data_IF_346729547151
#
_entry.id   IF_346729547151
#
_cell.length_a   1.000
_cell.length_b   1.000
_cell.length_c   1.000
_cell.angle_alpha   90.00
_cell.angle_beta   90.00
_cell.angle_gamma   90.00
#
_symmetry.space_group_name_H-M   'P 1'
#
loop_
_entity.id
_entity.type
_entity.pdbx_description
1 polymer ?
#
# COMPACT_ATOMS: atom_id res chain seq x y z
N UNK A 1 10.00 -18.43 4.31
CA UNK A 1 8.62 -17.66 4.45
C UNK A 1 7.09 -18.88 4.25
N UNK A 2 6.89 -18.25 2.88
CA UNK A 2 5.90 -19.29 2.12
C UNK A 2 6.00 -20.87 2.87
N UNK A 3 6.89 -21.48 2.51
CA UNK A 3 6.77 -22.73 3.54
C UNK A 3 6.56 -22.85 4.70
N UNK A 4 7.40 -22.23 5.82
CA UNK A 4 6.78 -22.01 6.84
C UNK A 4 5.64 -22.00 7.32
N UNK A 5 4.42 -20.97 6.39
CA UNK A 5 3.58 -20.80 6.75
C UNK A 5 2.44 -22.05 6.25
N UNK A 6 2.83 -22.42 4.96
CA UNK A 6 2.49 -24.20 4.67
C UNK A 6 2.60 -25.48 5.83
N UNK A 7 4.15 -24.97 6.71
CA UNK A 7 4.20 -26.02 7.80
C UNK A 7 3.21 -25.84 8.86
N UNK A 8 3.07 -23.84 9.00
CA UNK A 8 2.10 -23.74 10.21
C UNK A 8 1.08 -24.33 10.36
N UNK A 9 0.10 -24.39 8.58
CA UNK A 9 -1.23 -24.73 8.55
C UNK A 9 -1.23 -26.61 8.12
N UNK A 10 -0.01 -27.12 8.15
CA UNK A 10 -0.29 -28.75 8.18
C UNK A 10 -0.09 -28.84 9.88
N UNK A 11 0.27 -27.99 10.59
CA UNK A 11 0.48 -28.35 12.24
C UNK A 11 -0.53 -28.49 12.72
N UNK A 12 -1.17 -27.41 12.41
CA UNK A 12 -2.11 -26.94 13.17
C UNK A 12 -3.51 -27.25 12.40
N UNK A 13 -3.74 -27.93 11.33
CA UNK A 13 -4.45 -27.85 10.33
C UNK A 13 -5.84 -29.26 11.07
N UNK A 14 -4.93 -30.15 11.73
CA UNK A 14 -6.18 -31.49 11.71
C UNK A 14 -6.77 -30.99 13.15
N UNK A 15 -5.96 -30.25 14.64
CA UNK A 15 -6.30 -29.87 15.68
C UNK A 15 -7.41 -28.76 15.67
N UNK A 16 -7.03 -27.87 14.62
CA UNK A 16 -7.77 -26.87 14.78
C UNK A 16 -8.71 -26.37 13.81
N UNK A 17 -8.59 -27.27 12.99
CA UNK A 17 -9.97 -27.63 11.09
C UNK A 17 -9.08 -26.37 10.13
N UNK A 18 -8.16 -26.01 10.01
CA UNK A 18 -7.31 -24.91 9.22
C UNK A 18 -6.81 -25.91 7.85
N UNK A 19 -8.22 -26.50 6.86
CA UNK A 19 -7.35 -26.79 5.75
C UNK A 19 -7.12 -25.66 4.95
N UNK A 20 -5.58 -26.09 4.25
CA UNK A 20 -5.13 -25.33 2.72
C UNK A 20 -6.03 -24.30 2.29
N UNK A 21 -7.46 -24.41 2.10
CA UNK A 21 -8.28 -23.37 1.48
C UNK A 21 -9.13 -22.69 2.43
N UNK A 22 -9.42 -22.86 3.67
CA UNK A 22 -10.37 -22.66 4.68
C UNK A 22 -9.83 -21.23 5.11
N UNK A 23 -10.17 -20.19 5.15
CA UNK A 23 -9.65 -18.89 6.33
C UNK A 23 -9.64 -19.15 7.63
N UNK A 24 -8.46 -18.83 7.96
CA UNK A 24 -8.18 -19.32 9.39
C UNK A 24 -9.27 -18.47 10.27
N UNK A 25 -10.06 -18.52 11.28
CA UNK A 25 -10.70 -17.70 12.30
C UNK A 25 -9.96 -16.98 13.02
N UNK A 26 -10.38 -15.63 13.60
CA UNK A 26 -9.71 -15.14 14.71
C UNK A 26 -9.66 -16.17 15.88
N UNK A 27 -10.77 -16.78 16.22
CA UNK A 27 -10.94 -18.08 17.31
C UNK A 27 -9.90 -18.70 17.32
N UNK A 28 -9.45 -19.27 16.31
CA UNK A 28 -8.06 -20.54 16.03
C UNK A 28 -6.97 -19.61 16.33
N UNK A 29 -6.76 -18.51 15.68
CA UNK A 29 -5.37 -17.81 15.60
C UNK A 29 -5.17 -17.38 17.60
N UNK A 30 -6.25 -17.05 18.00
CA UNK A 30 -6.44 -16.61 19.44
C UNK A 30 -5.80 -17.88 20.90
N UNK A 31 -6.58 -19.33 19.92
CA UNK A 31 -6.54 -20.38 20.65
C UNK A 31 -5.08 -20.89 20.87
N UNK A 32 -4.54 -21.07 19.69
CA UNK A 32 -3.16 -21.21 19.27
C UNK A 32 -2.47 -20.50 20.22
N UNK A 33 -2.21 -19.18 19.91
CA UNK A 33 -1.73 -18.09 20.72
C UNK A 33 -1.67 -18.74 22.68
N UNK A 34 -3.09 -18.79 23.46
CA UNK A 34 -3.24 -18.98 24.21
C UNK A 34 -2.82 -20.44 24.99
N UNK A 35 -3.06 -21.35 24.40
CA UNK A 35 -2.87 -23.06 24.61
C UNK A 35 -1.16 -23.53 23.63
N UNK A 36 -1.11 -23.42 23.20
CA UNK A 36 0.45 -23.70 22.80
C UNK A 36 1.48 -22.41 22.94
N UNK A 37 1.17 -20.85 22.78
CA UNK A 37 2.36 -20.48 23.31
C UNK A 37 2.17 -19.70 24.81
N UNK A 38 1.10 -19.98 25.39
CA UNK A 38 0.76 -19.75 26.93
C UNK A 38 0.44 -17.75 26.90
N UNK A 39 -0.07 -16.96 25.77
CA UNK A 39 -0.16 -15.91 25.75
C UNK A 39 -1.37 -15.31 26.85
N UNK A 40 -1.49 -14.13 27.39
CA UNK A 40 -2.77 -13.75 27.97
C UNK A 40 -3.42 -12.94 26.50
N UNK A 41 -4.31 -13.19 25.69
CA UNK A 41 -4.84 -12.03 24.87
C UNK A 41 -5.89 -11.22 25.75
N UNK A 42 -5.23 -9.31 25.24
CA UNK A 42 -6.77 -8.50 26.42
C UNK A 42 -6.81 -7.59 25.11
N UNK A 43 -8.29 -7.30 25.62
CA UNK A 43 -9.02 -6.48 24.59
C UNK A 43 -9.20 -5.08 25.40
N UNK A 44 -9.19 -5.01 27.13
CA UNK A 44 -9.59 -4.22 27.68
C UNK A 44 -8.34 -2.93 27.95
N UNK A 45 -7.32 -3.34 28.50
CA UNK A 45 -6.47 -2.40 29.04
C UNK A 45 -5.96 -1.42 28.01
N UNK A 46 -6.36 -1.03 26.63
CA UNK A 46 -6.16 -0.47 25.72
C UNK A 46 -7.19 0.57 26.16
N UNK A 47 -8.36 -0.02 26.16
CA UNK A 47 -9.27 1.15 26.51
C UNK A 47 -8.79 2.22 28.10
N UNK A 48 -8.81 1.04 28.79
CA UNK A 48 -8.32 1.77 30.22
C UNK A 48 -7.13 2.49 30.51
N UNK A 49 -6.23 2.74 29.43
CA UNK A 49 -5.04 3.64 29.07
C UNK A 49 -4.93 4.51 27.52
N UNK A 50 -6.28 5.23 27.63
CA UNK A 50 -6.28 6.55 26.21
C UNK A 50 -5.17 6.46 25.41
N UNK A 51 -3.98 6.81 26.39
CA UNK A 51 -3.06 7.45 25.55
C UNK A 51 -2.34 6.31 24.51
N UNK A 52 -2.56 4.70 24.83
CA UNK A 52 -2.41 4.04 23.99
C UNK A 52 -3.07 3.58 22.59
N UNK A 53 -4.30 4.68 22.80
CA UNK A 53 -5.20 4.79 21.74
C UNK A 53 -4.78 4.53 19.86
N UNK A 54 -3.87 4.87 19.84
CA UNK A 54 -3.28 5.19 18.25
C UNK A 54 -2.83 3.54 18.10
N UNK A 55 -1.75 2.94 19.07
CA UNK A 55 -1.74 1.43 18.99
C UNK A 55 -2.86 0.49 18.51
N UNK A 56 -2.30 -0.25 17.12
CA UNK A 56 -3.49 -1.21 17.50
C UNK A 56 -2.92 -2.76 18.08
N UNK A 57 -1.51 -3.16 18.46
CA UNK A 57 -1.53 -3.86 19.76
C UNK A 57 0.05 -3.45 20.30
N UNK A 58 -0.10 -3.72 21.43
CA UNK A 58 0.81 -3.64 22.63
C UNK A 58 1.45 -4.83 23.28
N UNK A 59 2.67 -5.70 23.09
CA UNK A 59 3.21 -6.87 23.25
C UNK A 59 4.03 -6.42 24.48
N UNK A 60 4.03 -6.91 25.49
CA UNK A 60 4.54 -7.31 27.21
C UNK A 60 5.36 -8.96 27.76
N UNK A 61 6.27 -8.61 27.02
CA UNK A 61 7.41 -10.02 27.14
C UNK A 61 7.25 -10.10 28.75
N UNK A 62 7.48 -11.86 28.91
CA UNK A 62 6.74 -12.24 30.68
C UNK A 62 7.14 -13.36 30.89
N UNK A 63 7.04 -14.17 31.97
CA UNK A 63 6.84 -15.21 32.09
C UNK A 63 5.65 -16.14 31.71
N UNK A 64 4.68 -15.13 31.14
CA UNK A 64 3.38 -15.48 30.61
C UNK A 64 2.78 -14.11 29.62
N UNK A 65 3.43 -14.65 28.19
CA UNK A 65 3.50 -13.10 27.29
C UNK A 65 2.02 -12.71 27.18
N UNK A 66 2.09 -11.61 27.07
CA UNK A 66 0.20 -10.48 26.93
C UNK A 66 1.00 -9.62 25.68
N UNK A 67 -0.44 -10.10 24.72
CA UNK A 67 -0.45 -9.26 23.81
C UNK A 67 -2.00 -8.52 23.76
N UNK A 68 -1.60 -6.75 23.96
CA UNK A 68 -2.78 -6.09 23.92
C UNK A 68 -3.38 -5.95 22.50
N UNK A 69 -5.02 -6.12 22.63
CA UNK A 69 -5.26 -5.53 21.40
C UNK A 69 -6.34 -4.95 20.77
N UNK A 70 -6.06 -3.44 20.34
CA UNK A 70 -6.83 -2.33 20.58
C UNK A 70 -8.00 -2.74 19.77
N UNK A 71 -9.55 -2.58 20.91
CA UNK A 71 -10.34 -3.22 20.63
C UNK A 71 -11.65 -2.65 19.76
N UNK A 72 -11.31 -1.35 18.92
CA UNK A 72 -11.99 -0.37 18.15
C UNK A 72 -10.98 -0.79 16.62
N UNK A 73 -10.55 -1.90 16.59
CA UNK A 73 -9.82 -2.40 14.99
C UNK A 73 -11.41 -3.34 14.71
N UNK A 74 -11.03 -3.68 13.18
CA UNK A 74 -12.09 -4.44 12.53
C UNK A 74 -11.43 -5.98 12.88
N UNK A 75 -12.58 -6.71 12.68
CA UNK A 75 -11.92 -8.22 13.01
C UNK A 75 -10.57 -8.80 11.83
N UNK A 76 -10.95 -8.58 11.00
CA UNK A 76 -9.66 -8.89 9.50
C UNK A 76 -8.62 -8.05 9.87
N UNK A 77 -8.37 -6.54 11.11
CA UNK A 77 -7.15 -6.22 11.18
C UNK A 77 -6.75 -7.01 12.53
N UNK A 78 -7.22 -7.20 13.58
CA UNK A 78 -6.80 -8.52 14.30
C UNK A 78 -6.13 -9.26 14.18
N UNK A 79 -7.34 -9.99 13.53
CA UNK A 79 -6.70 -11.51 12.95
C UNK A 79 -5.39 -11.40 12.31
N UNK A 80 -4.92 -9.79 10.80
CA UNK A 80 -3.47 -9.80 11.11
C UNK A 80 -2.99 -10.05 11.90
N UNK A 81 -3.03 -9.21 13.34
CA UNK A 81 -2.23 -9.08 14.07
C UNK A 81 -1.78 -10.25 14.87
N UNK A 82 -2.83 -10.87 14.74
CA UNK A 82 -2.90 -12.61 15.58
C UNK A 82 -1.67 -13.30 14.73
N UNK A 83 -2.10 -13.69 13.80
CA UNK A 83 -1.64 -14.53 12.35
C UNK A 83 -0.01 -13.35 12.91
N UNK A 84 0.44 -12.31 12.92
CA UNK A 84 1.62 -11.70 12.66
C UNK A 84 2.37 -11.83 13.95
N UNK A 85 1.65 -12.00 15.47
CA UNK A 85 1.85 -12.57 17.10
C UNK A 85 2.78 -13.85 16.57
N UNK A 86 1.76 -14.48 16.06
CA UNK A 86 2.15 -16.27 15.83
C UNK A 86 3.47 -16.23 14.65
N UNK A 87 3.37 -15.53 13.99
CA UNK A 87 4.79 -15.37 12.88
C UNK A 87 5.81 -15.22 13.99
N UNK A 88 6.11 -14.30 14.98
CA UNK A 88 7.24 -14.28 15.74
C UNK A 88 7.49 -15.18 16.63
N UNK A 89 6.60 -16.22 17.10
CA UNK A 89 6.66 -17.54 17.54
C UNK A 89 6.74 -18.84 16.70
N UNK A 90 6.24 -19.25 15.85
CA UNK A 90 7.02 -20.02 14.90
C UNK A 90 7.37 -19.40 14.61
N UNK A 91 8.30 -18.73 13.95
CA UNK A 91 9.94 -18.38 13.15
C UNK A 91 11.23 -18.02 14.04
N UNK A 92 10.69 -18.53 15.84
CA UNK A 92 11.39 -18.38 16.61
C UNK A 92 12.41 -16.61 16.54
N UNK A 93 11.42 -15.49 16.23
CA UNK A 93 11.48 -14.48 16.12
C UNK A 93 11.45 -13.31 17.63
N UNK A 94 12.81 -13.00 18.11
CA UNK A 94 12.65 -12.58 19.07
C UNK A 94 13.57 -11.12 19.47
N UNK A 95 13.84 -10.80 18.39
CA UNK A 95 14.29 -9.00 18.16
C UNK A 95 12.94 -8.29 17.63
N UNK A 96 11.86 -7.94 17.96
CA UNK A 96 11.16 -7.69 17.58
C UNK A 96 10.07 -6.24 18.04
N UNK A 97 9.45 -5.53 17.57
CA UNK A 97 8.86 -4.15 17.79
C UNK A 97 7.45 -4.76 19.35
N UNK A 98 7.67 -3.88 20.04
CA UNK A 98 6.72 -3.99 20.91
C UNK A 98 5.05 -3.45 20.39
N UNK A 99 5.43 -3.27 19.84
CA UNK A 99 3.60 -2.21 18.99
C UNK A 99 3.54 -2.32 17.84
N UNK A 100 2.68 -2.14 17.17
CA UNK A 100 2.22 -2.69 15.36
C UNK A 100 2.87 -1.82 14.61
N UNK A 101 3.33 -0.42 15.10
CA UNK A 101 4.08 0.55 14.26
C UNK A 101 5.22 0.91 15.61
N UNK A 102 6.28 0.73 15.49
CA UNK A 102 6.82 0.92 16.50
C UNK A 102 7.25 3.05 16.14
N UNK A 103 7.30 3.69 17.59
CA UNK A 103 7.72 4.81 17.99
C UNK A 103 9.39 4.92 17.40
N UNK A 104 9.83 4.09 17.52
CA UNK A 104 11.67 4.07 17.60
C UNK A 104 11.73 2.94 16.92
N UNK A 105 12.85 2.66 15.92
CA UNK A 105 13.12 1.73 15.21
C UNK A 105 14.94 1.23 16.61
N UNK A 106 14.93 -0.11 16.69
CA UNK A 106 16.26 -0.26 17.94
C UNK A 106 16.64 -0.84 16.62
N UNK A 107 16.76 -1.82 16.06
CA UNK A 107 17.91 -1.87 14.71
C UNK A 107 17.56 -2.66 13.72
N UNK A 108 18.33 -2.83 13.18
CA UNK A 108 18.24 -3.48 11.67
C UNK A 108 17.26 -5.05 11.41
N UNK A 109 17.64 -5.45 12.85
CA UNK A 109 16.93 -7.10 12.65
C UNK A 109 15.77 -7.15 13.45
N UNK A 110 15.32 -6.07 14.30
CA UNK A 110 14.19 -5.64 14.84
C UNK A 110 13.17 -5.42 13.24
N UNK A 111 13.65 -4.76 12.53
CA UNK A 111 12.66 -4.14 11.34
C UNK A 111 12.68 -5.83 10.27
N UNK A 112 13.58 -6.35 10.24
CA UNK A 112 13.62 -7.46 9.59
C UNK A 112 12.43 -8.88 9.97
N UNK A 113 12.62 -8.84 11.40
CA UNK A 113 11.94 -10.07 12.26
C UNK A 113 10.27 -9.51 11.86
N UNK A 114 9.80 -8.07 11.78
CA UNK A 114 8.95 -7.56 11.67
C UNK A 114 8.59 -7.68 10.15
N UNK A 115 9.22 -7.65 9.51
CA UNK A 115 8.82 -8.34 8.02
C UNK A 115 8.57 -9.28 8.11
N UNK A 116 9.77 -10.15 8.08
CA UNK A 116 9.23 -11.85 7.98
C UNK A 116 8.10 -12.62 9.07
N UNK A 117 7.47 -11.78 9.86
CA UNK A 117 6.64 -11.89 10.59
C UNK A 117 5.09 -11.41 9.79
N UNK A 118 5.38 -10.07 9.26
CA UNK A 118 4.15 -9.71 8.58
C UNK A 118 3.74 -10.56 7.08
N UNK A 119 5.08 -11.15 6.63
CA UNK A 119 4.71 -11.66 4.90
C UNK A 119 4.23 -12.91 5.95
N UNK A 120 5.01 -13.62 6.82
CA UNK A 120 4.46 -14.95 7.25
C UNK A 120 2.71 -14.95 7.56
N UNK A 121 2.44 -13.65 8.53
CA UNK A 121 0.54 -13.51 8.50
C UNK A 121 0.20 -13.14 7.09
N UNK A 122 0.33 -12.52 6.19
CA UNK A 122 -0.15 -12.88 4.81
C UNK A 122 -0.04 -14.22 4.40
N UNK A 123 0.92 -15.17 4.37
CA UNK A 123 0.73 -16.33 3.55
C UNK A 123 -0.18 -17.11 4.46
N UNK A 124 -0.16 -16.96 5.79
CA UNK A 124 -0.95 -18.00 6.36
C UNK A 124 -2.49 -17.56 6.51
N UNK A 125 -2.79 -16.20 6.40
CA UNK A 125 -4.24 -15.88 5.90
C UNK A 125 -4.59 -15.70 3.93
N UNK A 126 -3.82 -16.23 3.34
CA UNK A 126 -3.56 -16.05 1.74
C UNK A 126 -2.70 -16.69 1.34
N UNK A 127 -3.25 -18.08 1.29
CA UNK A 127 -2.49 -18.86 0.98
C UNK A 127 -2.22 -18.83 -0.62
N UNK A 128 -0.66 -19.42 -0.78
CA UNK A 128 0.22 -18.40 -2.13
C UNK A 128 -0.96 -19.73 -3.44
N UNK A 129 -1.24 -20.49 -3.15
CA UNK A 129 -1.88 -21.47 -4.23
C UNK A 129 -3.22 -20.71 -4.69
N UNK A 130 -4.14 -20.66 -3.76
CA UNK A 130 -5.57 -19.80 -3.49
C UNK A 130 -5.46 -18.16 -4.34
N UNK A 131 -4.52 -17.46 -3.70
CA UNK A 131 -4.07 -16.28 -4.33
C UNK A 131 -4.04 -16.09 -6.21
N UNK A 132 -3.00 -17.46 -5.94
CA UNK A 132 -2.66 -16.96 -7.15
C UNK A 132 -3.74 -17.47 -8.76
N UNK A 133 -4.61 -18.84 -8.31
CA UNK A 133 -5.64 -19.05 -9.14
C UNK A 133 -6.84 -18.15 -8.97
N UNK A 134 -6.66 -17.16 -8.00
CA UNK A 134 -7.71 -15.68 -7.72
C UNK A 134 -7.17 -14.88 -8.95
N UNK A 135 -5.63 -14.36 -8.84
CA UNK A 135 -5.47 -13.53 -9.41
C UNK A 135 -5.48 -14.00 -11.14
N UNK A 136 -5.10 -15.15 -11.37
CA UNK A 136 -5.40 -15.74 -12.68
C UNK A 136 -6.31 -15.61 -13.58
N UNK A 137 -7.72 -15.89 -12.24
CA UNK A 137 -9.30 -15.85 -13.13
C UNK A 137 -9.37 -14.42 -13.12
N UNK A 138 -8.59 -13.14 -12.23
CA UNK A 138 -9.38 -11.42 -12.26
C UNK A 138 -8.60 -11.15 -13.82
N UNK A 139 -7.11 -11.49 -14.11
CA UNK A 139 -6.39 -10.95 -15.12
C UNK A 139 -7.07 -11.68 -16.39
N UNK A 140 -7.63 -12.70 -16.43
CA UNK A 140 -8.09 -13.56 -17.42
C UNK A 140 -9.28 -13.00 -17.87
N UNK A 141 -10.04 -11.73 -16.86
CA UNK A 141 -11.26 -11.05 -17.72
C UNK A 141 -11.13 -10.21 -19.10
N UNK A 142 -11.82 -10.05 -19.63
CA UNK A 142 -12.03 -9.93 -21.12
C UNK A 142 -12.29 -8.21 -20.38
N UNK A 143 -13.18 -7.64 -19.68
CA UNK A 143 -13.04 -6.48 -19.49
C UNK A 143 -12.53 -5.75 -18.04
N UNK A 144 -12.36 -4.69 -17.68
CA UNK A 144 -12.44 -4.51 -16.05
C UNK A 144 -13.57 -5.01 -15.54
N UNK A 145 -13.62 -5.17 -14.25
CA UNK A 145 -14.44 -5.66 -13.46
C UNK A 145 -14.12 -5.50 -12.13
N UNK A 146 -14.58 -4.52 -10.92
CA UNK A 146 -13.99 -4.55 -9.67
C UNK A 146 -14.63 -5.61 -8.63
N UNK A 147 -15.57 -6.14 -9.06
CA UNK A 147 -16.16 -7.34 -7.86
C UNK A 147 -15.15 -8.56 -7.84
N UNK A 148 -14.60 -9.08 -8.54
CA UNK A 148 -13.60 -10.21 -8.36
C UNK A 148 -12.46 -9.86 -7.16
N UNK A 149 -11.86 -8.19 -7.29
CA UNK A 149 -10.64 -7.92 -6.44
C UNK A 149 -11.96 -7.73 -5.15
N UNK A 150 -12.87 -7.62 -5.11
CA UNK A 150 -13.77 -7.19 -3.93
C UNK A 150 -13.90 -8.41 -3.03
N UNK A 151 -14.32 -9.28 -3.66
CA UNK A 151 -14.74 -11.15 -3.18
C UNK A 151 -12.91 -11.37 -2.59
N UNK A 152 -11.82 -10.93 -3.35
CA UNK A 152 -11.19 -11.37 -2.46
C UNK A 152 -11.11 -10.83 -1.13
N UNK A 153 -11.15 -9.85 -1.18
CA UNK A 153 -11.13 -8.85 0.60
C UNK A 153 -12.15 -9.77 1.59
N UNK A 154 -13.37 -10.14 1.29
CA UNK A 154 -14.45 -10.80 1.61
C UNK A 154 -13.95 -11.91 2.30
N UNK A 155 -13.63 -12.95 0.52
CA UNK A 155 -12.45 -14.44 0.88
C UNK A 155 -11.57 -14.51 2.13
N UNK A 156 -10.89 -13.91 1.70
CA UNK A 156 -9.71 -14.09 2.79
C UNK A 156 -9.89 -12.74 3.96
N UNK A 157 -11.20 -12.59 3.95
CA UNK A 157 -11.12 -11.76 5.03
C UNK A 157 -9.91 -10.48 5.31
N UNK A 158 -9.74 -10.03 5.08
CA UNK A 158 -8.67 -8.94 4.88
C UNK A 158 -8.52 -7.79 4.52
N UNK A 159 -8.08 -6.42 4.62
CA UNK A 159 -7.79 -5.09 4.39
C UNK A 159 -7.53 -5.05 2.76
N UNK A 160 -7.65 -4.14 2.03
CA UNK A 160 -6.75 -4.03 0.68
C UNK A 160 -5.27 -3.56 0.87
N UNK A 161 -5.05 -3.10 1.97
CA UNK A 161 -3.63 -3.22 1.99
C UNK A 161 -3.32 -4.22 2.20
N UNK A 162 -3.63 -5.47 3.06
CA UNK A 162 -2.86 -6.82 3.21
C UNK A 162 -2.77 -7.47 2.00
N UNK A 163 -4.03 -7.26 1.42
CA UNK A 163 -4.47 -7.93 -0.48
C UNK A 163 -3.18 -7.26 -1.54
N UNK A 164 -3.09 -6.04 -1.47
CA UNK A 164 -2.27 -5.23 -2.52
C UNK A 164 -0.52 -5.67 -1.97
N UNK A 165 -0.46 -6.10 -0.88
CA UNK A 165 0.68 -5.71 -0.27
C UNK A 165 1.35 -7.80 -0.40
N UNK A 166 0.51 -8.62 -0.06
CA UNK A 166 0.45 -9.56 -1.15
C UNK A 166 0.43 -9.88 -2.48
N UNK A 167 -0.48 -9.19 -3.36
CA UNK A 167 0.00 -8.97 -4.85
C UNK A 167 1.76 -8.30 -4.91
N UNK A 168 2.16 -7.68 -4.77
CA UNK A 168 4.08 -7.64 -4.11
C UNK A 168 4.53 -8.58 -4.41
N UNK A 169 4.02 -9.60 -3.10
CA UNK A 169 5.31 -10.59 -3.10
C UNK A 169 5.13 -11.90 -4.07
N UNK A 170 3.90 -11.99 -4.81
CA UNK A 170 3.62 -12.77 -5.42
C UNK A 170 3.38 -12.64 -7.02
N UNK A 171 3.07 -11.32 -7.55
CA UNK A 171 3.09 -11.20 -8.69
C UNK A 171 4.10 -11.25 -9.38
N UNK A 172 5.34 -10.37 -9.00
CA UNK A 172 6.07 -10.37 -9.83
C UNK A 172 7.19 -11.96 -10.44
N UNK A 173 7.32 -12.56 -9.09
CA UNK A 173 7.68 -14.00 -9.01
C UNK A 173 6.82 -15.08 -9.91
N UNK A 174 5.61 -14.92 -10.11
CA UNK A 174 4.81 -15.97 -10.50
C UNK A 174 4.05 -15.57 -11.84
N UNK A 175 4.47 -14.20 -12.31
CA UNK A 175 3.58 -13.56 -13.01
C UNK A 175 4.57 -13.26 -14.66
N UNK A 176 6.10 -12.75 -13.37
CA UNK A 176 6.84 -12.08 -14.41
C UNK A 176 6.82 -10.32 -14.30
N UNK A 177 5.60 -9.82 -13.60
CA UNK A 177 5.24 -8.34 -13.88
C UNK A 177 6.15 -7.97 -12.49
N UNK A 178 6.92 -6.65 -13.16
CA UNK A 178 7.12 -5.56 -12.23
C UNK A 178 5.63 -4.67 -11.90
N UNK A 179 5.95 -4.33 -10.29
CA UNK A 179 4.97 -3.51 -10.27
C UNK A 179 5.50 -2.67 -9.02
N UNK A 180 4.58 -1.64 -8.99
CA UNK A 180 4.90 -0.61 -7.56
C UNK A 180 3.48 -1.07 -6.69
N UNK A 181 3.89 -0.56 -5.60
CA UNK A 181 2.52 0.11 -4.10
C UNK A 181 3.07 1.07 -3.79
N UNK A 182 1.74 1.82 -3.53
CA UNK A 182 1.79 3.13 -2.78
C UNK A 182 0.88 3.22 -1.95
N UNK A 183 0.98 3.42 -0.85
CA UNK A 183 0.13 4.29 -0.12
C UNK A 183 0.18 5.50 0.48
N UNK A 184 -0.99 6.51 0.21
CA UNK A 184 -1.36 7.76 0.50
C UNK A 184 -2.53 7.85 1.51
N UNK A 185 -1.77 9.03 2.57
CA UNK A 185 -2.75 9.14 4.14
C UNK A 185 -2.94 10.76 3.38
N UNK A 186 -4.11 11.20 3.58
CA UNK A 186 -5.10 12.31 3.61
C UNK A 186 -5.78 13.00 4.36
N UNK A 187 -5.68 13.34 5.79
CA UNK A 187 -6.14 14.44 6.77
C UNK A 187 -7.48 15.34 6.36
N UNK A 188 -9.06 15.04 5.90
CA UNK A 188 -9.70 15.72 5.31
C UNK A 188 -9.23 16.83 5.45
N UNK A 189 -10.08 17.75 4.66
CA UNK A 189 -10.03 19.63 4.85
C UNK A 189 -8.60 19.71 4.45
N UNK A 190 -7.50 18.99 4.58
CA UNK A 190 -5.78 19.48 3.69
C UNK A 190 -5.87 19.77 2.58
N UNK A 191 -4.88 20.59 2.32
CA UNK A 191 -4.37 20.49 0.55
C UNK A 191 -2.97 19.10 0.07
N UNK A 192 -2.88 18.58 1.46
CA UNK A 192 -1.66 18.03 1.37
C UNK A 192 -1.99 16.23 1.42
N UNK A 193 -1.42 15.44 0.35
CA UNK A 193 -1.17 13.95 0.90
C UNK A 193 0.00 13.54 0.81
N UNK A 194 0.10 12.75 1.98
CA UNK A 194 1.43 12.24 2.31
C UNK A 194 1.52 10.51 1.67
N UNK A 195 2.64 10.48 1.11
CA UNK A 195 3.19 9.40 1.04
C UNK A 195 4.08 8.32 1.95
N UNK A 196 2.94 7.40 2.58
CA UNK A 196 3.40 6.54 3.76
C UNK A 196 4.27 5.28 3.66
N UNK A 197 4.24 4.91 2.70
CA UNK A 197 4.59 3.56 2.30
C UNK A 197 4.82 3.44 0.29
N UNK A 198 5.58 2.88 0.21
CA UNK A 198 6.31 2.66 -1.11
C UNK A 198 7.11 1.31 -1.04
N UNK A 199 7.11 0.60 -2.31
CA UNK A 199 7.75 -0.57 -2.84
C UNK A 199 7.38 -0.29 -4.57
N UNK A 200 8.96 -0.04 -4.76
CA UNK A 200 8.85 0.32 -6.62
C UNK A 200 9.37 -0.80 -7.50
N UNK A 201 9.19 -1.88 -8.16
CA UNK A 201 10.42 -2.65 -9.13
C UNK A 201 9.66 -2.03 -10.76
N UNK A 202 9.59 -1.09 -10.67
CA UNK A 202 9.18 -0.99 -11.73
C UNK A 202 9.56 0.70 -12.64
N UNK A 203 10.76 1.03 -11.49
CA UNK A 203 11.41 2.48 -11.63
C UNK A 203 10.13 3.70 -11.83
N UNK A 204 9.50 3.28 -11.12
CA UNK A 204 8.09 4.45 -11.24
C UNK A 204 8.82 5.71 -11.16
N UNK A 205 8.60 7.02 -11.20
CA UNK A 205 9.53 8.19 -10.59
C UNK A 205 8.24 8.68 -9.48
N UNK A 206 8.74 8.35 -8.44
CA UNK A 206 7.71 9.11 -7.18
C UNK A 206 8.94 9.81 -6.64
N UNK A 207 9.09 11.15 -6.43
CA UNK A 207 9.06 12.33 -5.57
C UNK A 207 9.08 12.24 -4.07
N UNK A 208 9.49 11.39 -3.39
CA UNK A 208 9.54 11.02 -1.97
C UNK A 208 11.33 11.63 -1.84
N UNK A 209 11.32 11.62 0.20
CA UNK A 209 12.42 12.31 0.77
C UNK A 209 11.58 12.92 1.94
N UNK A 210 12.55 13.42 3.05
CA UNK A 210 12.96 13.99 4.57
C UNK A 210 12.61 15.27 3.17
N UNK A 211 11.86 16.38 3.99
CA UNK A 211 12.02 18.18 3.47
C UNK A 211 10.98 17.84 1.92
N UNK A 212 10.42 17.36 1.51
CA UNK A 212 10.61 17.07 -0.10
C UNK A 212 8.61 17.70 0.52
N UNK A 213 8.14 18.97 -0.02
CA UNK A 213 7.12 19.62 0.24
C UNK A 213 6.31 20.17 -0.84
N UNK A 214 6.20 19.03 -1.92
CA UNK A 214 6.01 19.14 -3.38
C UNK A 214 4.63 18.72 -2.84
N UNK A 215 3.73 19.20 -4.18
CA UNK A 215 2.62 18.75 -4.73
C UNK A 215 2.65 17.43 -5.30
N UNK A 216 2.11 16.33 -5.31
CA UNK A 216 2.11 15.36 -6.06
C UNK A 216 0.77 15.46 -6.64
N UNK A 217 0.49 14.79 -8.44
CA UNK A 217 -0.20 15.22 -9.18
C UNK A 217 -1.36 14.73 -9.03
N UNK A 218 -2.26 15.60 -8.78
CA UNK A 218 -3.84 14.97 -8.63
C UNK A 218 -4.24 13.73 -9.21
N UNK A 219 -4.38 14.12 -10.07
CA UNK A 219 -4.29 12.88 -11.50
C UNK A 219 -3.78 11.16 -11.13
N UNK A 220 -2.85 11.15 -9.98
CA UNK A 220 -2.68 9.92 -9.82
C UNK A 220 -3.92 9.48 -9.14
N UNK A 221 -4.02 7.85 -9.36
CA UNK A 221 -5.05 6.94 -9.00
C UNK A 221 -5.23 7.03 -7.98
N UNK A 222 -4.10 6.94 -6.57
CA UNK A 222 -4.25 7.17 -5.25
C UNK A 222 -4.76 8.24 -4.77
N UNK A 223 -4.14 9.45 -5.32
CA UNK A 223 -4.67 10.78 -5.08
C UNK A 223 -6.36 10.63 -5.74
N UNK A 224 -6.87 10.45 -6.78
CA UNK A 224 -8.33 10.45 -7.29
C UNK A 224 -9.15 9.76 -6.30
N UNK A 225 -8.80 8.34 -5.63
CA UNK A 225 -9.64 7.82 -4.92
C UNK A 225 -9.66 8.51 -3.61
N UNK A 226 -8.71 8.76 -3.49
CA UNK A 226 -8.93 9.94 -1.69
C UNK A 226 -9.57 11.11 -2.03
N UNK A 227 -9.72 11.88 -3.13
CA UNK A 227 -11.01 12.79 -3.82
C UNK A 227 -11.89 12.64 -3.63
N UNK A 228 -12.17 11.69 -4.48
CA UNK A 228 -13.74 10.70 -4.84
C UNK A 228 -14.28 9.86 -3.53
N UNK A 229 -13.44 9.28 -2.68
CA UNK A 229 -13.44 9.37 -1.10
C UNK A 229 -13.99 10.34 -0.40
N UNK A 230 -13.75 11.17 -0.23
CA UNK A 230 -14.58 12.99 0.16
C UNK A 230 -15.92 12.98 0.00
N UNK A 231 -15.52 12.86 -1.67
CA UNK A 231 -16.94 13.51 -1.94
C UNK A 231 -18.15 12.51 -1.77
N UNK A 232 -17.83 11.65 -1.60
CA UNK A 232 -18.73 10.43 -1.39
C UNK A 232 -19.24 10.19 0.23
N UNK A 233 -18.08 10.18 0.68
CA UNK A 233 -19.10 10.51 2.07
C UNK A 233 -19.35 11.79 3.20
N UNK A 234 -20.58 12.02 2.96
CA UNK A 234 -21.31 12.60 3.69
C UNK A 234 -20.68 12.64 5.28
N UNK A 235 -21.14 13.57 5.98
CA UNK A 235 -20.24 13.49 7.64
C UNK A 235 -21.52 12.62 8.34
N UNK A 236 -22.61 12.10 7.90
CA UNK A 236 -22.96 11.31 8.79
C UNK A 236 -22.76 9.63 8.44
N UNK A 237 -21.98 9.62 7.14
CA UNK A 237 -21.99 8.20 6.48
C UNK A 237 -20.73 7.30 6.84
N UNK A 238 -19.74 7.98 7.77
CA UNK A 238 -18.54 7.58 8.34
C UNK A 238 -18.56 5.99 9.45
N UNK A 239 -19.66 6.06 10.08
CA UNK A 239 -19.84 4.88 10.85
C UNK A 239 -20.40 3.62 10.02
N UNK A 240 -20.73 3.72 9.03
CA UNK A 240 -21.67 2.45 8.20
C UNK A 240 -20.83 2.53 6.89
N UNK A 241 -19.98 2.55 6.32
CA UNK A 241 -19.40 2.55 5.41
C UNK A 241 -18.78 0.92 5.34
N UNK A 242 -19.38 0.62 4.78
CA UNK A 242 -18.97 -0.78 3.87
C UNK A 242 -18.15 -0.88 3.54
N UNK A 243 -17.37 -1.76 3.19
CA UNK A 243 -16.79 -1.80 1.61
C UNK A 243 -17.22 -2.32 0.84
N UNK A 244 -18.08 -2.22 0.69
CA UNK A 244 -18.84 -2.31 -0.69
C UNK A 244 -19.58 -0.88 -1.76
N UNK A 245 -18.81 -0.17 -0.21
CA UNK A 245 -19.80 1.76 -0.68
C UNK A 245 -18.40 2.14 -1.37
N UNK A 246 -17.27 1.56 -1.75
CA UNK A 246 -15.87 2.22 -2.34
C UNK A 246 -15.71 1.07 -3.30
N UNK A 247 -15.89 1.16 -4.31
CA UNK A 247 -15.63 0.16 -5.38
C UNK A 247 -13.84 0.34 -5.39
N UNK A 248 -13.26 -0.92 -6.07
CA UNK A 248 -11.69 -0.83 -6.68
C UNK A 248 -12.07 0.22 -7.77
N UNK A 249 -11.10 1.02 -7.45
CA UNK A 249 -10.67 1.65 -8.72
C UNK A 249 -9.36 1.54 -9.85
N UNK A 250 -9.38 1.83 -11.20
CA UNK A 250 -8.61 1.33 -12.32
C UNK A 250 -8.29 2.81 -12.91
N UNK A 251 -7.06 2.87 -13.56
CA UNK A 251 -6.76 3.77 -14.36
C UNK A 251 -5.46 3.67 -14.98
N UNK A 252 -5.50 3.92 -16.22
CA UNK A 252 -3.98 3.56 -17.28
C UNK A 252 -3.27 4.94 -17.11
N UNK A 253 -1.99 5.15 -16.69
CA UNK A 253 -1.82 6.50 -15.90
C UNK A 253 -0.52 6.58 -17.24
N UNK A 254 -0.46 7.67 -17.89
CA UNK A 254 0.76 7.83 -18.80
C UNK A 254 1.56 8.95 -18.05
N UNK A 255 2.82 9.33 -17.91
CA UNK A 255 4.01 10.02 -17.94
C UNK A 255 4.29 10.77 -18.83
N UNK A 256 3.88 12.47 -18.67
CA UNK A 256 3.72 13.33 -19.66
C UNK A 256 5.16 13.07 -20.68
N UNK A 257 6.16 13.15 -19.58
CA UNK A 257 7.65 13.44 -20.38
C UNK A 257 8.59 11.82 -20.38
N UNK A 258 8.34 10.88 -19.78
CA UNK A 258 8.51 9.77 -20.39
C UNK A 258 7.93 8.97 -21.23
N UNK A 259 6.52 8.51 -21.29
CA UNK A 259 5.49 8.24 -21.36
C UNK A 259 5.85 6.98 -21.46
N UNK A 260 6.18 6.62 -20.28
CA UNK A 260 6.14 5.34 -19.54
C UNK A 260 4.08 5.30 -18.44
N UNK A 261 4.07 3.93 -19.71
CA UNK A 261 2.49 3.51 -19.08
C UNK A 261 2.70 2.63 -18.13
N UNK A 262 1.16 2.86 -17.14
CA UNK A 262 1.14 2.12 -15.98
C UNK A 262 -0.26 1.49 -16.27
N UNK A 263 -0.79 0.39 -15.89
CA UNK A 263 -2.52 -0.13 -15.39
C UNK A 263 -2.57 0.11 -13.39
N UNK A 264 -2.88 1.11 -13.33
CA UNK A 264 -3.10 0.91 -11.60
C UNK A 264 -4.16 0.60 -11.12
N UNK A 265 -4.56 -0.23 -10.43
CA UNK A 265 -5.40 -0.66 -9.34
C UNK A 265 -5.49 -0.26 -8.09
N UNK A 266 -6.54 -0.15 -6.98
CA UNK A 266 -6.68 -0.19 -5.84
C UNK A 266 -8.24 0.87 -5.02
N UNK A 267 -7.72 1.08 -3.87
CA UNK A 267 -9.22 1.24 -2.61
C UNK A 267 -8.74 2.73 -2.31
N UNK A 268 -9.83 3.19 -1.77
CA UNK A 268 -9.23 4.44 -0.68
C UNK A 268 -10.55 3.92 0.02
N UNK A 269 -10.13 4.19 1.67
CA UNK A 269 -10.62 4.36 3.04
C UNK A 269 -10.54 4.90 3.76
N UNK A 270 -11.19 5.21 5.13
CA UNK A 270 -11.14 5.81 6.16
C UNK A 270 -10.16 4.88 7.13
N UNK A 271 -9.01 5.53 7.79
CA UNK A 271 -8.33 4.68 9.10
C UNK A 271 -9.33 4.64 10.23
N UNK A 272 -9.39 3.40 10.77
CA UNK A 272 -10.12 3.10 11.96
C UNK A 272 -10.12 4.21 13.41
N UNK A 273 -8.42 4.19 13.45
CA UNK A 273 -7.89 4.65 14.27
C UNK A 273 -7.27 6.00 14.37
N UNK A 274 -8.02 6.72 13.09
CA UNK A 274 -7.94 8.19 12.56
C UNK A 274 -8.64 8.54 11.91
N UNK A 275 -10.31 8.59 12.07
CA UNK A 275 -11.27 8.49 11.02
C UNK A 275 -11.23 9.62 10.18
N UNK A 276 -10.54 10.75 10.26
CA UNK A 276 -10.05 11.94 9.87
C UNK A 276 -8.97 11.78 9.10
N UNK A 277 -8.74 10.76 8.82
CA UNK A 277 -7.57 10.54 7.77
C UNK A 277 -7.95 9.32 6.98
N UNK A 278 -8.23 9.63 5.91
CA UNK A 278 -8.07 8.78 4.56
C UNK A 278 -6.90 8.05 3.91
N UNK A 279 -6.90 6.81 3.61
CA UNK A 279 -6.07 6.10 2.87
C UNK A 279 -6.36 5.51 1.89
N UNK A 280 -5.42 5.79 1.11
CA UNK A 280 -5.13 4.70 -0.41
C UNK A 280 -4.28 3.75 -0.62
N UNK A 281 -4.59 2.55 -0.98
CA UNK A 281 -3.56 1.86 -1.12
C UNK A 281 -3.57 1.30 -2.82
N UNK A 282 -2.75 1.27 -3.37
CA UNK A 282 -2.28 1.10 -4.87
C UNK A 282 -1.57 0.16 -5.13
N UNK A 283 -1.70 -0.59 -6.67
CA UNK A 283 -0.65 -0.70 -7.59
C UNK A 283 -0.74 -1.00 -8.90
N UNK A 284 0.40 -0.76 -9.26
CA UNK A 284 0.52 -0.26 -10.60
C UNK A 284 1.79 -1.21 -11.51
N UNK A 285 1.38 -1.44 -12.19
CA UNK A 285 2.14 -2.28 -13.52
C UNK A 285 2.62 -1.95 -14.45
N UNK A 286 3.70 -1.73 -14.81
CA UNK A 286 4.15 -1.19 -15.74
C UNK A 286 3.91 -1.42 -17.36
N UNK A 287 3.30 -1.07 -18.39
CA UNK A 287 2.73 -1.37 -19.76
C UNK A 287 4.16 -2.06 -20.25
N UNK A 288 4.14 -2.71 -20.70
CA UNK A 288 5.19 -3.38 -21.93
C UNK A 288 4.59 -4.34 -22.51
N UNK A 289 5.40 -4.98 -23.53
CA UNK A 289 4.70 -5.69 -24.50
C UNK A 289 4.16 -7.12 -23.87
N UNK A 290 4.76 -7.37 -22.82
CA UNK A 290 4.25 -8.85 -21.91
C UNK A 290 2.65 -8.96 -21.38
N UNK A 291 2.59 -7.80 -21.01
CA UNK A 291 1.43 -6.87 -19.56
C UNK A 291 0.27 -7.54 -20.55
N UNK A 292 -0.35 -7.51 -21.31
CA UNK A 292 -1.65 -7.25 -21.98
C UNK A 292 -1.50 -8.98 -22.50
N UNK A 293 -0.64 -10.09 -22.05
CA UNK A 293 -1.05 -11.06 -22.58
C UNK A 293 -0.94 -11.50 -21.13
N UNK A 294 -0.53 -11.15 -20.41
CA UNK A 294 -1.03 -11.68 -18.57
C UNK A 294 -2.75 -10.71 -18.38
N UNK A 295 -2.43 -9.74 -18.13
CA UNK A 295 -3.77 -8.73 -18.13
C UNK A 295 -4.78 -8.17 -19.16
N UNK A 296 -5.55 -9.49 -19.65
CA UNK A 296 -6.39 -8.86 -20.70
C UNK A 296 -7.50 -8.27 -20.82
N UNK A 297 -7.70 -7.27 -19.60
CA UNK A 297 -8.74 -6.39 -19.30
C UNK A 297 -8.35 -4.95 -19.58
N UNK A 298 -7.01 -5.07 -19.53
CA UNK A 298 -5.43 -3.60 -19.89
C UNK A 298 -6.29 -2.67 -21.20
N UNK A 299 -6.84 -3.58 -22.32
CA UNK A 299 -7.05 -2.22 -22.96
C UNK A 299 -8.61 -2.39 -23.28
N UNK A 300 -9.05 -2.29 -22.44
CA UNK A 300 -10.58 -1.89 -22.15
C UNK A 300 -10.67 -0.52 -21.92
N UNK A 301 -11.91 -0.17 -23.17
CA UNK A 301 -11.74 1.27 -23.40
C UNK A 301 -12.76 2.10 -21.98
N UNK A 302 -13.26 1.49 -21.55
CA UNK A 302 -13.54 1.50 -20.26
C UNK A 302 -12.72 2.44 -19.06
N UNK A 303 -11.57 1.93 -18.76
CA UNK A 303 -10.46 2.13 -18.49
C UNK A 303 -10.20 3.53 -18.25
N UNK A 304 -10.45 4.77 -17.51
CA UNK A 304 -9.37 6.09 -17.27
C UNK A 304 -8.37 6.15 -18.13
N UNK A 305 -7.69 6.80 -19.08
CA UNK A 305 -7.04 7.10 -19.63
C UNK A 305 -6.43 8.56 -19.06
N UNK A 306 -5.05 8.72 -17.98
CA UNK A 306 -4.69 9.79 -17.49
C UNK A 306 -3.35 10.39 -17.72
N UNK A 307 -3.28 11.16 -18.39
CA UNK A 307 -1.27 12.11 -18.82
C UNK A 307 -1.35 12.54 -17.21
N UNK A 308 -0.26 12.18 -16.21
CA UNK A 308 -0.51 12.52 -14.89
C UNK A 308 1.86 12.43 -15.01
N UNK A 309 1.83 13.60 -14.38
CA UNK A 309 3.96 13.68 -13.88
C UNK A 309 3.58 13.41 -12.60
N UNK A 310 5.12 14.08 -11.75
CA UNK A 310 5.38 13.30 -10.58
C UNK A 310 4.25 14.43 -9.61
N UNK A 311 4.92 16.08 -9.60
CA UNK A 311 4.37 17.06 -8.91
C UNK A 311 3.89 17.66 -9.37
N UNK A 312 2.99 18.96 -8.56
CA UNK A 312 2.26 20.41 -9.71
C UNK A 312 3.83 21.31 -9.75
N UNK A 313 4.22 21.36 -8.80
CA UNK A 313 5.86 22.25 -8.78
C UNK A 313 7.16 21.86 -9.92
N UNK A 314 6.59 20.74 -10.60
CA UNK A 314 7.73 20.16 -11.87
C UNK A 314 7.14 19.69 -12.75
N UNK A 315 5.86 20.18 -12.95
CA UNK A 315 4.49 20.13 -14.20
C UNK A 315 4.83 21.16 -15.34
N UNK A 316 5.05 20.69 -16.70
CA UNK A 316 4.81 21.86 -17.60
C UNK A 316 3.33 21.98 -18.13
N UNK A 317 1.83 21.07 -17.76
CA UNK A 317 0.67 21.47 -18.00
C UNK A 317 0.38 22.67 -17.88
N UNK A 318 -0.32 23.90 -18.31
CA UNK A 318 -0.41 24.92 -18.00
C UNK A 318 -1.99 24.68 -17.16
N UNK A 319 -2.47 25.70 -16.74
CA UNK A 319 -3.70 25.54 -15.54
C UNK A 319 -4.70 25.14 -16.52
N UNK A 320 -4.51 25.52 -17.74
CA UNK A 320 -5.80 25.32 -19.03
C UNK A 320 -5.39 23.86 -19.12
N UNK A 321 -4.37 23.00 -19.12
CA UNK A 321 -4.56 22.10 -19.77
C UNK A 321 -4.69 20.72 -18.53
N UNK A 322 -4.47 21.22 -17.52
CA UNK A 322 -4.23 20.52 -16.04
C UNK A 322 -5.28 21.34 -15.19
N UNK A 323 -6.42 21.49 -14.63
CA UNK A 323 -7.72 22.07 -13.90
C UNK A 323 -7.84 21.33 -12.32
N UNK A 324 -6.67 20.12 -12.64
CA UNK A 324 -6.33 19.45 -11.16
C UNK A 324 -4.98 20.36 -10.12
N UNK A 325 -4.43 20.97 -11.14
CA UNK A 325 -3.22 22.07 -10.77
C UNK A 325 -3.22 22.27 -9.52
N UNK A 326 -2.32 22.09 -8.25
CA UNK A 326 -2.72 22.40 -7.23
C UNK A 326 -2.03 23.51 -7.02
N UNK A 327 -0.84 23.79 -7.68
CA UNK A 327 0.04 25.33 -7.66
C UNK A 327 0.98 25.51 -8.91
N UNK A 328 1.86 26.49 -8.82
CA UNK A 328 2.61 26.95 -10.00
C UNK A 328 3.92 25.46 -10.52
N UNK A 329 4.20 26.05 -11.34
CA UNK A 329 5.41 24.77 -11.40
C UNK A 329 6.65 25.67 -11.32
N UNK A 330 7.24 26.32 -10.14
CA UNK A 330 8.22 26.84 -9.41
C UNK A 330 9.49 25.82 -9.49
N UNK A 331 9.41 24.87 -10.11
CA UNK A 331 10.80 24.12 -9.80
C UNK A 331 11.18 23.91 -11.33
N UNK A 332 10.63 23.85 -12.42
CA UNK A 332 10.00 23.65 -13.76
C UNK A 332 10.66 24.99 -14.40
N UNK A 333 10.48 25.90 -13.43
CA UNK A 333 10.62 27.66 -13.75
C UNK A 333 12.27 27.95 -13.28
N UNK A 334 12.34 27.37 -12.44
CA UNK A 334 13.57 27.42 -11.68
C UNK A 334 14.78 26.69 -12.37
N UNK A 335 14.21 25.47 -12.99
CA UNK A 335 15.15 24.13 -13.72
C UNK A 335 15.29 25.38 -15.36
N UNK A 336 14.32 25.93 -15.96
CA UNK A 336 14.80 26.41 -17.18
C UNK A 336 15.26 27.73 -16.77
N UNK A 337 14.96 28.44 -16.15
CA UNK A 337 16.22 29.47 -16.08
C UNK A 337 17.70 28.88 -15.39
N UNK A 338 17.93 28.00 -14.91
CA UNK A 338 19.35 27.54 -14.92
C UNK A 338 19.85 27.25 -16.28
N UNK A 339 19.08 26.50 -16.83
CA UNK A 339 19.19 26.08 -18.47
C UNK A 339 19.75 27.20 -18.96
N UNK A 340 18.79 28.04 -19.54
CA UNK A 340 19.22 29.02 -20.14
C UNK A 340 20.41 30.26 -19.53
N UNK A 341 20.68 30.25 -18.38
CA UNK A 341 22.00 30.83 -17.94
C UNK A 341 22.99 30.31 -17.95
N UNK A 342 22.82 28.76 -17.91
CA UNK A 342 24.20 27.95 -18.55
C UNK A 342 24.54 28.40 -19.97
N UNK A 343 23.38 28.19 -21.03
CA UNK A 343 23.34 28.39 -22.18
C UNK A 343 24.19 29.65 -22.77
N UNK A 344 23.28 30.68 -21.55
CA UNK A 344 24.23 32.09 -22.00
C UNK A 344 25.58 32.08 -21.57
N UNK A 345 26.35 31.61 -20.14
CA UNK A 345 27.78 31.54 -20.13
C UNK A 345 28.16 31.04 -20.83
N UNK A 346 27.88 29.60 -21.46
CA UNK A 346 28.68 29.28 -22.72
C UNK A 346 29.04 29.85 -24.17
N UNK A 347 27.96 29.98 -24.42
CA UNK A 347 27.98 31.45 -25.54
C UNK A 347 28.81 32.49 -25.23
N UNK A 348 28.85 32.81 -24.21
CA UNK A 348 29.72 33.92 -23.97
C UNK A 348 31.14 33.42 -23.71
N UNK A 349 31.33 32.22 -22.92
CA UNK A 349 32.59 31.84 -23.31
C UNK A 349 33.61 31.71 -24.55
N UNK A 350 32.70 31.20 -25.29
CA UNK A 350 33.04 30.81 -26.80
C UNK A 350 33.23 32.19 -27.49
N UNK A 351 32.11 33.13 -27.18
CA UNK A 351 32.94 34.32 -28.17
C UNK A 351 34.37 34.59 -27.29
N UNK A 352 34.52 35.11 -26.18
CA UNK A 352 35.89 35.60 -25.38
C UNK A 352 37.01 34.47 -25.75
N UNK A 353 36.38 33.74 -26.00
CA UNK A 353 37.90 32.22 -26.65
C UNK A 353 38.14 32.87 -28.35
N UNK A 354 36.96 33.02 -28.83
CA UNK A 354 37.21 33.56 -30.53
C UNK A 354 38.10 34.67 -30.77
N UNK A 355 37.46 35.73 -30.10
CA UNK A 355 38.43 37.24 -29.69
C UNK A 355 40.02 37.13 -29.27
N UNK A 356 39.97 36.01 -28.27
CA UNK A 356 41.32 35.69 -28.12
C UNK A 356 42.12 35.11 -28.94
N UNK A 357 41.76 34.32 -29.70
CA UNK A 357 42.61 33.46 -30.92
C UNK A 357 42.51 34.15 -32.23
N UNK A 358 41.90 35.25 -32.14
CA UNK A 358 42.37 36.18 -33.31
C UNK A 358 42.62 37.52 -33.07
#
# INVERSE_FOLDING_TARGET
LEEAAVSFRQQFGEQYQCTATTPISRRTLETILQEVYGYVIDTTLIQEHPELGKYRTVFFQGKQPRLLINPALYERQARFLLARELGYQFLGLTERSTTSTPDQIQSFQQILNDFKAAYFAGAVLMPRTAVLDDLQRFFNLPTWDPRPLEQMLTAYHVTPEMLLYRFSELIPQFFGIKLHFLRFHHTRGSRTYQLIKQLNMNRLLVPSGIGLHEHHCRRWLSIRLLQELEEHITEQAVQNLTMDDVPAGVQMSEFLDSRDRFLCIGFARPLVLSPNVNSSVIVGFRVDAELKNIIRFMDDPAIPQRIINETCERCPLTAEQCQMRAVTPVLLEAQQHERERKVTLDRLKAMFRAERNS
#
